data_IF_176847794522
#
_entry.id   IF_176847794522
#
_cell.length_a   1.000
_cell.length_b   1.000
_cell.length_c   1.000
_cell.angle_alpha   90.00
_cell.angle_beta   90.00
_cell.angle_gamma   90.00
#
_symmetry.space_group_name_H-M   'P 1'
#
loop_
_entity.id
_entity.type
_entity.pdbx_description
1 polymer ?
#
# COMPACT_ATOMS: atom_id res chain seq x y z
N UNK A 1 2.07 -10.89 -3.40
CA UNK A 1 3.68 -11.02 -2.25
C UNK A 1 4.51 -12.12 -2.72
N UNK A 2 5.56 -11.92 -2.34
CA UNK A 2 6.61 -13.17 -2.62
C UNK A 2 7.22 -13.93 -1.29
N UNK A 3 8.03 -14.79 -1.33
CA UNK A 3 8.49 -15.90 -0.14
C UNK A 3 8.47 -15.27 1.05
N UNK A 4 9.42 -13.88 0.83
CA UNK A 4 9.39 -13.37 2.84
C UNK A 4 8.24 -13.43 3.43
N UNK A 5 7.17 -12.29 2.33
CA UNK A 5 5.73 -11.83 2.91
C UNK A 5 4.85 -12.81 3.19
N UNK A 6 4.92 -14.15 2.16
CA UNK A 6 4.21 -15.11 2.56
C UNK A 6 4.46 -16.68 3.74
N UNK A 7 5.46 -16.48 3.81
CA UNK A 7 6.41 -17.06 5.16
C UNK A 7 5.86 -16.45 6.10
N UNK A 8 5.83 -14.82 6.47
CA UNK A 8 5.09 -14.09 7.69
C UNK A 8 3.53 -14.55 7.91
N UNK A 9 2.92 -14.28 6.57
CA UNK A 9 1.23 -14.74 6.59
C UNK A 9 1.15 -16.51 6.74
N UNK A 10 2.00 -17.39 5.90
CA UNK A 10 2.06 -18.50 6.74
C UNK A 10 1.88 -18.97 8.44
N UNK A 11 3.18 -17.91 8.68
CA UNK A 11 3.29 -18.08 10.42
C UNK A 11 2.52 -17.38 11.13
N UNK A 12 1.71 -16.45 10.66
CA UNK A 12 0.84 -15.74 11.70
C UNK A 12 -0.28 -16.74 11.27
N UNK A 13 -0.78 -17.34 10.34
CA UNK A 13 -2.11 -17.80 10.41
C UNK A 13 -2.05 -19.49 11.23
N UNK A 14 -1.24 -19.69 11.09
CA UNK A 14 -0.59 -20.80 11.91
C UNK A 14 -0.91 -20.91 13.63
N UNK A 15 -0.58 -19.69 13.86
CA UNK A 15 -0.78 -19.26 15.02
C UNK A 15 -2.29 -18.82 15.75
N UNK A 16 -3.21 -19.02 14.36
CA UNK A 16 -4.60 -18.53 14.48
C UNK A 16 -4.47 -17.08 14.44
N UNK A 17 -4.23 -16.28 13.95
CA UNK A 17 -4.17 -14.79 13.35
C UNK A 17 -5.61 -14.59 12.57
N UNK A 18 -6.26 -13.96 13.08
CA UNK A 18 -7.42 -13.53 12.43
C UNK A 18 -8.05 -12.01 12.38
N UNK A 19 -8.91 -11.58 11.42
CA UNK A 19 -9.00 -10.27 11.50
C UNK A 19 -9.63 -8.96 12.98
N UNK A 20 -10.25 -9.92 13.17
CA UNK A 20 -10.56 -9.73 15.36
C UNK A 20 -9.31 -9.55 15.97
N UNK A 21 -8.46 -10.38 16.01
CA UNK A 21 -7.26 -10.48 16.58
C UNK A 21 -6.16 -9.15 16.00
N UNK A 22 -6.44 -9.04 14.91
CA UNK A 22 -5.42 -7.84 14.29
C UNK A 22 -6.32 -6.59 14.54
N UNK A 23 -7.75 -6.85 15.22
CA UNK A 23 -8.85 -5.25 15.48
C UNK A 23 -7.93 -5.24 16.71
N UNK A 24 -8.22 -6.06 17.61
CA UNK A 24 -7.69 -6.11 19.06
C UNK A 24 -6.65 -5.53 19.42
N UNK A 25 -5.22 -6.16 18.52
CA UNK A 25 -4.03 -5.65 18.39
C UNK A 25 -3.81 -4.08 18.55
N UNK A 26 -4.34 -3.69 17.34
CA UNK A 26 -4.60 -2.53 16.92
C UNK A 26 -5.23 -1.26 17.90
N UNK A 27 -6.46 -1.81 18.36
CA UNK A 27 -6.82 -0.92 19.75
C UNK A 27 -5.80 -0.16 20.89
N UNK A 28 -4.72 -1.26 21.01
CA UNK A 28 -4.13 -1.66 21.92
C UNK A 28 -2.67 -0.30 21.36
N UNK A 29 -2.16 -0.76 20.19
CA UNK A 29 -1.54 -0.13 19.61
C UNK A 29 -1.71 1.31 18.74
N UNK A 30 -2.25 1.53 18.51
CA UNK A 30 -2.75 2.51 17.73
C UNK A 30 -2.31 3.89 18.34
N UNK A 31 -3.08 4.19 20.19
CA UNK A 31 -2.57 4.95 21.04
C UNK A 31 -1.63 5.55 21.19
N UNK A 32 -0.57 5.18 21.00
CA UNK A 32 0.65 4.58 21.44
C UNK A 32 1.48 5.24 19.62
N UNK A 33 1.31 4.92 18.79
CA UNK A 33 1.82 5.18 17.66
C UNK A 33 1.64 7.19 17.48
N UNK A 34 2.76 7.58 17.02
CA UNK A 34 3.02 9.17 16.66
C UNK A 34 2.23 9.31 15.22
N UNK A 35 2.67 8.46 14.40
CA UNK A 35 2.09 8.01 12.74
C UNK A 35 0.56 7.64 12.41
N UNK A 36 0.44 8.13 11.84
CA UNK A 36 -0.86 7.12 10.84
C UNK A 36 -0.45 5.76 10.64
N UNK A 37 -1.48 5.11 10.68
CA UNK A 37 -1.54 3.66 10.49
C UNK A 37 -2.39 3.49 9.03
N UNK A 38 -1.53 2.83 7.92
CA UNK A 38 -2.27 2.18 6.83
C UNK A 38 -2.18 0.57 6.54
N UNK A 39 -3.41 -0.12 6.55
CA UNK A 39 -3.75 -1.54 6.15
C UNK A 39 -3.39 -1.89 5.50
N UNK A 40 -2.26 -2.76 5.01
CA UNK A 40 -2.18 -3.62 3.69
C UNK A 40 -3.07 -5.27 3.47
N UNK A 41 -4.01 -5.42 3.44
CA UNK A 41 -5.02 -6.48 3.03
C UNK A 41 -5.55 -6.69 1.29
N UNK A 42 -5.25 -7.95 1.04
CA UNK A 42 -6.27 -8.48 0.31
C UNK A 42 -7.42 -8.25 0.09
N UNK A 43 -8.42 -8.53 -0.64
CA UNK A 43 -9.89 -8.26 -0.70
C UNK A 43 -10.86 -9.14 0.09
N UNK A 44 -10.00 -10.45 -0.03
CA UNK A 44 -11.11 -11.70 0.02
C UNK A 44 -11.49 -11.60 1.28
N UNK A 45 -11.05 -10.87 2.79
CA UNK A 45 -11.18 -10.31 4.08
C UNK A 45 -12.14 -9.70 3.85
N UNK A 46 -11.78 -8.35 3.48
CA UNK A 46 -12.95 -7.41 3.38
C UNK A 46 -14.64 -7.83 2.92
N UNK A 47 -13.98 -8.39 1.34
CA UNK A 47 -15.62 -8.95 1.45
C UNK A 47 -16.24 -9.76 2.06
N UNK A 48 -15.71 -10.89 2.56
CA UNK A 48 -16.40 -11.63 3.99
C UNK A 48 -16.83 -11.24 4.71
N UNK A 49 -16.28 -10.02 5.77
CA UNK A 49 -17.36 -8.86 6.43
C UNK A 49 -18.15 -8.18 5.87
N UNK A 50 -18.18 -8.17 4.82
CA UNK A 50 -18.88 -7.29 4.43
C UNK A 50 -17.94 -5.68 4.52
N UNK A 51 -17.97 -5.23 3.06
CA UNK A 51 -17.35 -4.19 2.43
C UNK A 51 -17.85 -2.66 4.00
N UNK A 52 -18.96 -2.11 4.37
CA UNK A 52 -18.97 -1.51 4.94
C UNK A 52 -18.62 -1.55 6.08
N UNK A 53 -18.81 -3.09 7.10
CA UNK A 53 -18.68 -3.63 8.23
C UNK A 53 -16.88 -3.27 8.38
N UNK A 54 -16.90 -3.54 7.37
CA UNK A 54 -15.02 -3.64 7.49
C UNK A 54 -14.57 -2.61 7.80
N UNK A 55 -14.87 -1.24 6.84
CA UNK A 55 -14.64 0.03 6.83
C UNK A 55 -14.90 0.56 8.16
N UNK A 56 -16.05 0.43 8.72
CA UNK A 56 -16.74 0.78 10.10
C UNK A 56 -15.51 0.64 11.19
N UNK A 57 -15.28 -0.60 11.07
CA UNK A 57 -14.60 -1.37 12.16
C UNK A 57 -13.02 -0.46 12.00
N UNK A 58 -12.22 -0.69 11.06
CA UNK A 58 -11.26 0.06 10.53
C UNK A 58 -11.53 1.14 11.15
N UNK A 59 -11.92 1.94 10.51
CA UNK A 59 -12.16 3.77 11.08
C UNK A 59 -12.25 3.52 12.86
N UNK A 60 -13.02 2.72 13.76
CA UNK A 60 -13.48 3.09 14.74
C UNK A 60 -12.11 2.67 15.87
N UNK A 61 -11.13 1.56 14.85
CA UNK A 61 -9.66 1.83 15.91
C UNK A 61 -8.48 2.63 15.24
N UNK A 62 -9.09 3.35 14.21
CA UNK A 62 -7.85 4.29 13.90
C UNK A 62 -7.36 4.71 12.96
N UNK A 63 -7.14 3.66 12.38
CA UNK A 63 -6.35 3.26 10.60
C UNK A 63 -7.11 4.50 10.14
N UNK A 64 -5.71 4.64 9.54
CA UNK A 64 -6.13 6.02 7.98
C UNK A 64 -5.90 5.68 6.84
N UNK A 65 -5.49 4.66 6.39
CA UNK A 65 -5.43 4.45 4.93
C UNK A 65 -5.58 2.83 4.67
N UNK A 66 -6.02 2.46 3.60
CA UNK A 66 -6.04 1.42 3.59
C UNK A 66 -5.22 0.74 1.75
N UNK A 67 -4.27 0.01 1.32
CA UNK A 67 -3.48 -0.80 0.49
C UNK A 67 -4.67 -1.92 0.24
N UNK A 68 -5.44 -2.43 -1.15
CA UNK A 68 -5.83 -3.54 -1.42
C UNK A 68 -5.43 -4.01 -2.63
N UNK A 69 -3.91 -4.51 -3.04
CA UNK A 69 -3.19 -4.68 -4.02
C UNK A 69 -3.82 -5.90 -5.10
N UNK A 70 -4.71 -6.61 -4.67
CA UNK A 70 -5.41 -7.75 -5.32
C UNK A 70 -6.95 -6.73 -6.48
N UNK A 71 -7.04 -5.59 -6.03
CA UNK A 71 -8.35 -4.79 -6.87
C UNK A 71 -7.85 -4.58 -7.87
N UNK A 72 -8.29 -4.60 -9.15
CA UNK A 72 -7.76 -3.61 -10.17
C UNK A 72 -8.62 -2.06 -10.40
N UNK A 73 -7.87 -1.21 -10.67
CA UNK A 73 -8.37 0.07 -10.65
C UNK A 73 -9.88 0.09 -11.29
N UNK A 74 -10.08 -0.64 -12.10
CA UNK A 74 -11.59 -0.82 -12.68
C UNK A 74 -12.65 -1.05 -11.66
N UNK A 75 -12.24 -1.93 -10.71
CA UNK A 75 -13.31 -2.62 -9.81
C UNK A 75 -12.73 -1.93 -7.88
N UNK A 76 -12.26 -1.06 -7.87
CA UNK A 76 -12.15 -0.03 -6.86
C UNK A 76 -13.56 1.15 -6.70
N UNK A 77 -14.25 1.07 -7.66
CA UNK A 77 -15.43 2.32 -7.45
C UNK A 77 -16.08 2.59 -6.73
N UNK A 78 -16.15 1.15 -6.04
CA UNK A 78 -17.00 1.13 -4.64
C UNK A 78 -16.21 1.27 -3.64
N UNK A 79 -14.66 0.67 -3.61
CA UNK A 79 -13.92 0.65 -2.23
C UNK A 79 -13.67 2.17 -2.37
N UNK A 80 -13.25 2.93 -3.27
CA UNK A 80 -12.62 4.29 -3.37
C UNK A 80 -14.32 5.24 -2.60
N UNK A 81 -15.46 4.94 -2.99
CA UNK A 81 -16.89 5.35 -1.83
C UNK A 81 -16.72 5.16 -0.16
N UNK A 82 -16.77 3.66 -0.41
CA UNK A 82 -16.69 3.07 0.81
C UNK A 82 -15.67 4.15 1.69
N UNK A 83 -14.25 3.94 1.77
CA UNK A 83 -13.20 4.53 1.96
C UNK A 83 -13.34 5.90 2.15
N UNK A 84 -13.70 6.40 1.03
CA UNK A 84 -13.98 8.23 1.02
C UNK A 84 -15.07 7.99 2.19
N UNK A 85 -16.41 7.82 2.47
CA UNK A 85 -17.14 8.05 3.25
C UNK A 85 -17.29 7.55 4.61
N UNK A 86 -15.93 6.93 4.98
CA UNK A 86 -15.48 6.66 6.28
C UNK A 86 -14.26 7.44 6.62
N UNK A 87 -13.59 8.04 5.72
CA UNK A 87 -13.02 9.15 5.77
C UNK A 87 -11.58 8.53 6.00
N UNK A 88 -10.89 7.79 5.14
CA UNK A 88 -9.57 6.21 5.02
C UNK A 88 -9.67 6.81 3.47
N UNK A 89 -7.65 7.13 3.64
CA UNK A 89 -7.30 6.81 2.40
C UNK A 89 -7.16 5.70 1.44
N UNK A 90 -7.77 5.61 0.41
CA UNK A 90 -7.59 4.55 -0.61
C UNK A 90 -6.17 4.29 -1.03
N UNK A 91 -5.21 4.11 -0.46
CA UNK A 91 -3.56 4.14 -1.29
C UNK A 91 -4.24 2.98 -2.55
N UNK A 92 -3.76 3.56 -3.74
CA UNK A 92 -3.36 2.76 -4.73
C UNK A 92 -1.84 2.50 -5.26
N UNK A 93 -1.60 1.78 -6.22
CA UNK A 93 -0.03 1.46 -6.67
C UNK A 93 -0.01 1.23 -8.16
N UNK A 94 1.43 1.18 -8.33
CA UNK A 94 1.51 1.29 -9.35
C UNK A 94 2.71 0.72 -9.92
N UNK A 95 3.70 0.64 -10.94
CA UNK A 95 4.93 -0.25 -11.22
C UNK A 95 5.75 0.00 -12.62
N UNK A 96 6.49 -0.39 -12.61
CA UNK A 96 7.57 -0.08 -13.83
C UNK A 96 6.94 -0.38 -14.98
N UNK A 97 6.02 -1.56 -15.01
CA UNK A 97 4.98 -2.51 -16.03
C UNK A 97 3.49 -1.60 -16.52
N UNK A 98 3.73 -0.76 -14.98
CA UNK A 98 2.05 -0.15 -15.63
C UNK A 98 2.31 0.82 -16.93
N UNK A 99 1.42 1.11 -17.86
CA UNK A 99 1.58 2.06 -18.79
C UNK A 99 1.39 3.27 -18.58
N UNK A 100 1.75 4.46 -18.90
CA UNK A 100 1.91 6.05 -18.68
C UNK A 100 0.53 6.30 -18.50
N UNK A 101 -0.59 6.22 -19.27
CA UNK A 101 -1.73 6.39 -19.39
C UNK A 101 -2.90 5.60 -17.93
N UNK A 102 -2.26 4.73 -17.75
CA UNK A 102 -3.35 3.71 -16.43
C UNK A 102 -2.39 4.10 -15.05
N UNK A 103 -0.94 4.79 -15.31
CA UNK A 103 -0.46 5.36 -14.50
C UNK A 103 -1.51 7.10 -13.94
N UNK A 104 -1.44 7.23 -14.83
CA UNK A 104 -2.27 8.69 -14.62
C UNK A 104 -3.56 8.69 -14.26
N UNK A 105 -4.32 7.76 -14.10
CA UNK A 105 -5.93 6.73 -13.96
C UNK A 105 -5.38 6.40 -12.35
N UNK A 106 -4.40 5.65 -11.73
CA UNK A 106 -4.29 5.42 -11.12
C UNK A 106 -3.65 6.88 -9.78
N UNK A 107 -3.43 7.86 -10.40
CA UNK A 107 -2.46 8.66 -9.64
C UNK A 107 -3.82 9.57 -8.79
N UNK A 108 -4.63 9.46 -10.39
CA UNK A 108 -5.78 10.26 -9.72
C UNK A 108 -6.28 9.75 -8.70
N UNK A 109 -6.97 8.50 -8.91
CA UNK A 109 -7.70 7.69 -8.22
C UNK A 109 -7.39 7.37 -7.03
N UNK A 110 -5.74 7.00 -6.39
CA UNK A 110 -4.92 6.84 -5.42
C UNK A 110 -5.42 8.66 -4.35
N UNK A 111 -5.54 8.24 -3.36
CA UNK A 111 -5.32 8.59 -1.87
C UNK A 111 -4.30 9.38 -0.87
N UNK A 112 -4.46 9.84 0.11
CA UNK A 112 -3.20 9.85 0.58
C UNK A 112 -1.79 10.21 -0.09
N UNK A 113 -1.51 8.88 -0.48
CA UNK A 113 0.08 8.64 -1.60
C UNK A 113 -0.50 8.02 -2.30
N UNK A 114 0.98 7.58 -3.29
CA UNK A 114 1.27 7.37 -4.23
C UNK A 114 2.06 5.99 -3.98
N UNK A 115 1.59 4.63 -4.09
CA UNK A 115 2.61 3.57 -4.00
C UNK A 115 3.24 3.14 -4.93
N UNK A 116 4.76 3.60 -5.28
CA UNK A 116 4.94 2.95 -6.48
C UNK A 116 5.99 1.84 -6.08
N UNK A 117 5.82 0.67 -6.83
CA UNK A 117 6.27 -0.66 -6.38
C UNK A 117 7.57 -0.98 -7.30
N UNK A 118 8.51 -0.82 -6.66
CA UNK A 118 9.79 -1.38 -7.19
C UNK A 118 10.45 -1.75 -8.43
N UNK A 119 9.57 -2.87 -8.47
CA UNK A 119 10.08 -4.34 -8.66
C UNK A 119 9.12 -5.16 -9.87
N UNK A 120 9.65 -5.42 -10.74
CA UNK A 120 8.37 -6.79 -12.06
C UNK A 120 8.81 -7.53 -11.51
N UNK A 121 8.25 -8.13 -10.36
CA UNK A 121 8.05 -9.50 -9.84
C UNK A 121 8.08 -9.67 -8.26
N UNK A 122 7.92 -10.90 -7.84
CA UNK A 122 7.71 -11.38 -6.40
C UNK A 122 8.38 -10.65 -5.56
N UNK A 123 8.46 -10.21 -3.88
CA UNK A 123 9.47 -9.72 -3.23
C UNK A 123 10.55 -10.69 -2.74
N UNK A 124 11.56 -9.93 -2.79
CA UNK A 124 12.91 -10.31 -2.99
C UNK A 124 13.81 -9.45 -2.84
N UNK A 125 14.72 -9.33 -1.61
CA UNK A 125 16.14 -8.70 -2.44
C UNK A 125 16.52 -8.69 -3.55
N UNK A 126 17.45 -7.85 -3.47
CA UNK A 126 18.20 -7.65 -4.57
C UNK A 126 19.18 -6.36 -5.08
N UNK A 127 20.13 -6.44 -5.38
CA UNK A 127 21.53 -6.23 -5.58
C UNK A 127 21.33 -4.68 -6.22
N UNK A 128 20.50 -4.05 -6.41
CA UNK A 128 20.20 -3.39 -7.39
C UNK A 128 18.75 -2.90 -8.02
N UNK A 129 18.33 -1.16 -7.90
CA UNK A 129 17.46 -1.15 -7.96
C UNK A 129 16.97 -0.53 -9.38
N UNK A 130 16.69 -1.05 -10.32
CA UNK A 130 16.17 -0.52 -11.76
C UNK A 130 16.34 0.94 -12.02
N UNK A 131 16.80 1.11 -13.30
CA UNK A 131 16.32 2.86 -13.25
C UNK A 131 15.60 3.05 -13.48
N UNK A 132 15.08 2.28 -14.39
CA UNK A 132 13.70 3.04 -14.80
C UNK A 132 12.05 3.02 -13.51
N UNK A 133 13.06 3.30 -12.53
CA UNK A 133 12.12 3.32 -11.32
C UNK A 133 12.13 4.78 -11.08
N UNK A 134 13.33 5.74 -11.47
CA UNK A 134 13.70 6.94 -11.72
C UNK A 134 12.79 7.69 -12.67
N UNK A 135 13.01 7.32 -13.23
CA UNK A 135 12.14 7.95 -14.66
C UNK A 135 10.70 7.60 -14.53
N UNK A 136 10.33 6.75 -13.96
CA UNK A 136 8.84 6.54 -13.70
C UNK A 136 8.24 7.52 -12.26
N UNK A 137 9.17 7.50 -11.39
CA UNK A 137 8.82 8.16 -10.26
C UNK A 137 8.93 10.04 -10.59
N UNK A 138 9.28 10.13 -11.41
CA UNK A 138 9.59 11.94 -11.91
C UNK A 138 8.17 11.68 -13.02
N UNK A 139 8.27 11.09 -13.55
CA UNK A 139 6.54 10.92 -14.71
C UNK A 139 5.77 11.12 -13.61
N UNK A 140 5.50 10.26 -12.47
CA UNK A 140 4.27 10.62 -11.24
C UNK A 140 4.28 11.83 -10.97
N UNK A 141 5.42 12.32 -10.68
CA UNK A 141 5.75 13.77 -9.83
C UNK A 141 5.20 14.79 -10.61
N UNK A 142 5.21 14.26 -11.83
CA UNK A 142 4.73 15.43 -12.64
C UNK A 142 2.92 15.27 -13.03
N UNK A 143 2.63 14.11 -13.01
CA UNK A 143 1.32 13.88 -12.97
C UNK A 143 0.50 14.47 -11.79
N UNK A 144 0.96 14.38 -10.62
CA UNK A 144 0.32 14.55 -9.24
C UNK A 144 1.40 15.71 -8.25
N UNK A 145 0.80 16.21 -7.04
CA UNK A 145 1.01 16.96 -6.32
C UNK A 145 0.96 15.87 -4.91
N UNK A 146 0.81 14.66 -5.05
CA UNK A 146 0.20 13.45 -3.70
C UNK A 146 2.01 13.33 -3.79
N UNK A 147 2.22 13.22 -2.23
CA UNK A 147 3.22 12.07 -1.89
C UNK A 147 3.75 10.41 -2.75
N UNK A 148 4.58 10.42 -3.13
CA UNK A 148 5.35 9.11 -3.72
C UNK A 148 6.01 8.47 -2.65
N UNK A 149 5.76 7.68 -2.64
CA UNK A 149 6.26 6.51 -1.87
C UNK A 149 6.75 5.20 -2.35
N UNK A 150 8.19 5.26 -2.41
CA UNK A 150 9.00 3.72 -3.25
C UNK A 150 8.77 2.96 -2.15
N UNK A 151 8.63 1.21 -2.56
CA UNK A 151 8.39 0.07 -1.57
C UNK A 151 9.32 -0.68 -2.43
N UNK A 152 9.48 -2.24 -2.12
CA UNK A 152 9.54 -3.51 -2.60
C UNK A 152 10.96 -3.88 -2.95
N UNK A 153 11.65 -4.70 -2.76
CA UNK A 153 13.09 -4.91 -2.76
C UNK A 153 14.36 -3.36 -2.25
N UNK A 154 13.61 -3.14 -1.36
CA UNK A 154 14.67 -2.01 -0.58
C UNK A 154 14.84 -3.07 0.73
N UNK A 155 16.56 -3.57 1.07
CA UNK A 155 16.86 -3.91 1.85
C UNK A 155 18.01 -3.36 2.36
N UNK A 156 19.11 -1.96 2.19
CA UNK A 156 20.09 -1.57 2.49
C UNK A 156 20.20 0.12 2.20
N UNK A 157 20.83 0.75 3.32
CA UNK A 157 20.58 1.76 3.46
C UNK A 157 20.71 2.98 2.37
N UNK A 158 21.85 2.46 1.32
CA UNK A 158 21.78 2.79 0.30
C UNK A 158 21.05 2.74 -0.60
N UNK A 159 20.22 1.93 -0.83
CA UNK A 159 19.03 1.78 -1.68
C UNK A 159 18.01 3.24 -1.07
N UNK A 160 17.93 3.59 -0.15
CA UNK A 160 17.01 4.17 0.85
C UNK A 160 17.47 5.84 0.19
N UNK A 161 18.98 5.94 0.24
CA UNK A 161 19.56 6.99 -0.35
C UNK A 161 19.23 7.44 -1.65
N UNK A 162 19.62 6.16 -2.71
CA UNK A 162 19.68 6.44 -3.81
C UNK A 162 17.98 6.97 -4.14
N UNK A 163 17.12 6.49 -3.58
CA UNK A 163 15.92 6.96 -4.03
C UNK A 163 15.11 8.34 -3.44
N UNK A 164 16.11 8.38 -2.18
CA UNK A 164 15.56 9.80 -2.24
C UNK A 164 16.30 10.86 -2.84
N UNK A 165 17.49 10.77 -3.32
CA UNK A 165 18.39 10.86 -4.13
C UNK A 165 17.29 11.24 -5.41
N UNK A 166 16.48 10.26 -6.00
CA UNK A 166 15.81 10.29 -6.82
C UNK A 166 14.24 11.72 -6.74
N UNK A 167 14.18 11.81 -5.52
CA UNK A 167 12.66 12.75 -4.72
C UNK A 167 11.56 11.87 -4.71
N UNK A 168 11.84 10.83 -4.30
CA UNK A 168 10.83 9.86 -3.12
C UNK A 168 10.65 11.14 -2.01
N UNK A 169 9.14 11.05 -2.02
CA UNK A 169 8.68 11.56 -0.56
C UNK A 169 8.67 10.73 0.08
N UNK A 170 8.76 9.42 0.28
CA UNK A 170 8.71 8.20 1.25
C UNK A 170 9.40 6.91 0.67
N UNK A 171 9.93 6.28 1.43
CA UNK A 171 10.51 4.36 1.40
C UNK A 171 10.12 3.81 2.13
N UNK A 172 9.45 2.26 1.59
CA UNK A 172 8.87 1.32 2.33
C UNK A 172 9.49 0.18 2.34
#
# INVERSE_FOLDING_TARGET
DGPVIQAAATRALQKGTNFDAVISMLREVIPQLKAPLVLFSYYNPILKRGPESFMHTIKSVGVRGLVVPDVPLEETTNLRRLTAANKIELVLLTTPTTPTERMKLIVEASEGFIYLASITGVTGARASIESRVELLLQEIKKATTKPVAVGFGISKPEHVAQIAQWGADGVI
#
